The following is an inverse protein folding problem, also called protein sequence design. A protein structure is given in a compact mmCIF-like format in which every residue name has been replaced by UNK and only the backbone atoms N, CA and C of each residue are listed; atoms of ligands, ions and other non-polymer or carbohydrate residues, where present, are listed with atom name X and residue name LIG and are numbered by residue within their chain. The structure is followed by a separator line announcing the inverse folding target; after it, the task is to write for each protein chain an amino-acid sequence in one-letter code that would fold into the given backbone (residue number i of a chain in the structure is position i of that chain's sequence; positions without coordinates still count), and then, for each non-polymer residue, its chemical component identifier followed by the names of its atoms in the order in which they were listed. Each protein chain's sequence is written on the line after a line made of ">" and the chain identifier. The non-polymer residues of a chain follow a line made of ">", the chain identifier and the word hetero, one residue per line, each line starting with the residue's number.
data_IF_925692572121
#
_entry.id   IF_925692572121
#
_cell.length_a   1.000
_cell.length_b   1.000
_cell.length_c   1.000
_cell.angle_alpha   90.00
_cell.angle_beta   90.00
_cell.angle_gamma   90.00
#
_symmetry.space_group_name_H-M   'P 1'
#
loop_
_entity.id
_entity.type
_entity.pdbx_description
1 polymer ?
#
# COMPACT_ATOMS: atom_id res chain seq x y z
N UNK A 2 6.57 -7.12 -2.44
CA UNK A 2 5.48 -6.15 -2.62
C UNK A 2 5.31 -5.06 -1.57
N UNK A 3 5.54 -5.32 -0.25
CA UNK A 3 4.62 -4.92 0.81
C UNK A 3 4.27 -3.40 0.78
N UNK A 4 5.22 -2.42 0.58
CA UNK A 4 5.02 -0.93 0.42
C UNK A 4 4.44 -0.38 -0.90
N UNK A 5 4.65 -0.97 -2.11
CA UNK A 5 3.81 -0.66 -3.32
C UNK A 5 2.38 -1.08 -3.08
N UNK A 6 2.13 -2.27 -2.45
CA UNK A 6 0.94 -2.34 -1.55
C UNK A 6 0.52 -1.68 -0.14
N UNK A 7 1.08 -1.54 1.17
CA UNK A 7 0.27 -0.89 2.26
C UNK A 7 -0.14 0.55 1.91
N UNK A 8 0.65 1.26 1.06
CA UNK A 8 0.15 2.52 0.48
C UNK A 8 -1.23 2.41 -0.21
N UNK A 9 -1.46 1.41 -1.13
CA UNK A 9 -2.24 1.74 -2.34
C UNK A 9 -3.78 2.00 -2.38
N UNK A 10 -4.75 1.19 -1.87
CA UNK A 10 -5.98 1.62 -1.22
C UNK A 10 -5.99 2.06 0.24
N UNK A 11 -5.42 1.20 1.13
CA UNK A 11 -5.64 1.20 2.57
C UNK A 11 -4.94 2.34 3.34
N UNK A 12 -3.73 2.90 2.92
CA UNK A 12 -3.25 4.15 3.56
C UNK A 12 -4.06 5.38 3.07
N UNK A 13 -4.32 5.65 1.77
CA UNK A 13 -3.44 6.64 0.99
C UNK A 13 -3.30 8.04 1.71
#
# INVERSE_FOLDING_TARGET
>A
XEAHKNRKLMEIIX
#
